data_IF_305053431773
#
_entry.id   IF_305053431773
#
_cell.length_a   1.000
_cell.length_b   1.000
_cell.length_c   1.000
_cell.angle_alpha   90.00
_cell.angle_beta   90.00
_cell.angle_gamma   90.00
#
_symmetry.space_group_name_H-M   'P 1'
#
loop_
_entity.id
_entity.type
_entity.pdbx_description
1 polymer ?
#
# COMPACT_ATOMS: atom_id res chain seq x y z
N UNK A 1 -12.64 15.88 26.20
CA UNK A 1 -12.32 14.51 26.10
C UNK A 1 -13.05 13.66 24.73
N UNK A 2 -13.76 12.96 25.23
CA UNK A 2 -14.77 12.72 23.93
C UNK A 2 -15.11 12.92 23.01
N UNK A 3 -15.45 14.77 22.66
CA UNK A 3 -15.98 15.18 21.44
C UNK A 3 -14.51 15.49 20.68
N UNK A 4 -12.78 15.46 21.56
CA UNK A 4 -11.51 15.75 20.88
C UNK A 4 -11.69 14.18 20.01
N UNK A 5 -11.77 13.29 20.93
CA UNK A 5 -11.65 12.06 19.74
C UNK A 5 -12.04 11.80 18.53
N UNK A 6 -13.16 11.96 18.61
CA UNK A 6 -14.56 12.36 17.91
C UNK A 6 -13.97 13.14 16.40
N UNK A 7 -13.19 14.13 16.87
CA UNK A 7 -13.01 15.34 15.90
C UNK A 7 -11.44 14.57 15.18
N UNK A 8 -10.51 14.03 16.25
CA UNK A 8 -9.19 13.77 15.09
C UNK A 8 -9.57 12.58 14.44
N UNK A 9 -10.73 12.05 14.94
CA UNK A 9 -11.00 10.38 14.21
C UNK A 9 -11.73 10.77 12.77
N UNK A 10 -12.53 11.66 12.86
CA UNK A 10 -12.77 12.66 11.47
C UNK A 10 -11.82 13.31 10.79
N UNK A 11 -11.02 13.97 10.96
CA UNK A 11 -9.60 14.68 10.63
C UNK A 11 -9.18 13.60 9.71
N UNK A 12 -8.63 12.30 10.37
CA UNK A 12 -8.19 11.32 9.87
C UNK A 12 -8.53 10.61 8.39
N UNK A 13 -10.12 10.55 8.44
CA UNK A 13 -10.94 9.93 7.36
C UNK A 13 -10.96 11.08 6.34
N UNK A 14 -10.97 12.08 6.76
CA UNK A 14 -11.44 13.03 5.25
C UNK A 14 -10.03 13.15 4.46
N UNK A 15 -8.76 13.10 5.46
CA UNK A 15 -7.59 13.84 4.43
C UNK A 15 -6.61 12.32 4.20
N UNK A 16 -7.65 11.44 3.86
CA UNK A 16 -6.92 10.67 2.30
C UNK A 16 -7.67 10.82 1.01
N UNK A 17 -8.35 11.71 0.35
CA UNK A 17 -8.88 12.05 -0.43
C UNK A 17 -8.14 13.03 -1.74
N UNK A 18 -7.40 13.45 -1.03
CA UNK A 18 -6.60 14.90 -2.15
C UNK A 18 -5.41 14.05 -2.97
N UNK A 19 -5.22 12.81 -3.32
CA UNK A 19 -4.02 12.75 -4.11
C UNK A 19 -4.33 12.54 -5.49
N UNK A 20 -6.17 12.60 -6.06
CA UNK A 20 -5.99 12.21 -7.67
C UNK A 20 -7.03 12.87 -8.03
N UNK A 21 -7.18 14.12 -7.94
CA UNK A 21 -8.30 14.74 -8.96
C UNK A 21 -7.40 15.54 -9.95
N UNK A 22 -6.94 15.01 -10.92
CA UNK A 22 -6.16 15.52 -12.15
C UNK A 22 -7.41 15.54 -13.05
N UNK A 23 -8.07 14.34 -13.44
CA UNK A 23 -9.08 14.46 -14.18
C UNK A 23 -10.48 14.37 -13.88
N UNK A 24 -11.48 15.20 -14.40
CA UNK A 24 -12.66 15.66 -13.94
C UNK A 24 -13.60 15.39 -15.43
N UNK A 25 -14.80 14.98 -14.69
CA UNK A 25 -15.41 15.04 -15.76
C UNK A 25 -15.98 14.24 -17.10
N UNK A 26 -15.46 13.20 -16.51
CA UNK A 26 -15.35 12.04 -17.42
C UNK A 26 -16.63 11.61 -18.19
N UNK A 27 -17.13 11.86 -19.16
CA UNK A 27 -18.29 11.42 -20.00
C UNK A 27 -17.93 10.24 -21.05
N UNK A 28 -18.31 9.57 -21.43
CA UNK A 28 -18.09 8.18 -22.14
C UNK A 28 -19.36 8.06 -22.96
N UNK A 29 -19.59 8.18 -24.37
CA UNK A 29 -20.65 8.41 -25.15
C UNK A 29 -20.37 6.78 -26.56
N UNK A 30 -20.99 5.95 -26.59
CA UNK A 30 -20.76 5.78 -27.70
C UNK A 30 -21.13 5.61 -28.85
N UNK A 31 -20.26 6.35 -29.69
CA UNK A 31 -20.48 6.86 -31.08
C UNK A 31 -21.63 5.82 -31.94
N UNK A 32 -21.08 4.78 -32.27
CA UNK A 32 -21.40 3.42 -33.28
C UNK A 32 -21.54 2.33 -31.74
N UNK A 33 -21.84 1.28 -33.18
CA UNK A 33 -21.53 -0.17 -32.37
C UNK A 33 -20.23 -0.70 -32.01
N UNK A 34 -19.34 0.32 -33.04
CA UNK A 34 -18.08 0.15 -33.32
C UNK A 34 -17.10 0.64 -32.18
N UNK A 35 -17.12 2.07 -31.75
CA UNK A 35 -16.33 3.10 -31.31
C UNK A 35 -16.93 3.50 -30.43
N UNK A 36 -16.05 3.90 -28.90
CA UNK A 36 -16.34 4.48 -28.13
C UNK A 36 -15.64 5.88 -27.94
N UNK A 37 -16.20 6.95 -27.58
CA UNK A 37 -15.67 8.20 -27.28
C UNK A 37 -15.67 8.57 -25.77
N UNK A 38 -14.68 9.30 -25.46
CA UNK A 38 -14.34 9.06 -24.18
C UNK A 38 -13.80 10.85 -24.08
N UNK A 39 -14.84 11.60 -23.03
CA UNK A 39 -14.06 13.18 -23.10
C UNK A 39 -14.10 13.46 -21.53
N UNK A 40 -13.35 14.70 -21.26
CA UNK A 40 -12.80 14.23 -20.19
C UNK A 40 -12.17 15.45 -19.62
N UNK A 41 -11.89 16.31 -18.40
CA UNK A 41 -11.48 17.57 -18.69
C UNK A 41 -10.03 17.28 -17.82
N UNK A 42 -8.77 17.70 -17.85
CA UNK A 42 -7.87 17.68 -17.62
C UNK A 42 -7.20 18.85 -16.51
N UNK A 43 -6.91 18.75 -15.79
CA UNK A 43 -7.22 20.47 -14.98
C UNK A 43 -5.31 20.71 -14.86
N UNK A 44 -4.59 20.09 -14.13
CA UNK A 44 -3.17 20.41 -14.61
C UNK A 44 -2.41 19.35 -15.23
N UNK A 45 -1.13 19.17 -15.70
CA UNK A 45 -0.72 18.50 -16.51
C UNK A 45 1.36 19.33 -16.33
N UNK A 46 2.28 18.05 -16.03
CA UNK A 46 3.16 18.01 -16.01
C UNK A 46 3.86 17.73 -17.03
N UNK A 47 5.06 18.23 -17.52
CA UNK A 47 6.06 17.79 -18.06
C UNK A 47 6.20 16.25 -17.63
N UNK A 48 6.34 15.48 -18.63
CA UNK A 48 6.11 13.80 -18.50
C UNK A 48 5.33 13.13 -17.80
N UNK A 49 4.07 13.50 -17.49
CA UNK A 49 2.72 13.03 -17.32
C UNK A 49 2.30 12.38 -18.64
N UNK A 50 1.60 11.01 -18.32
CA UNK A 50 1.11 9.92 -19.68
C UNK A 50 -0.20 9.99 -18.87
N UNK A 51 -0.90 10.26 -19.97
CA UNK A 51 -2.55 9.65 -20.20
C UNK A 51 -2.59 8.45 -20.10
N UNK A 52 -2.96 7.25 -19.40
CA UNK A 52 -3.87 6.02 -19.56
C UNK A 52 -5.22 5.94 -19.79
N UNK A 53 -5.49 4.92 -20.07
CA UNK A 53 -7.06 4.29 -20.11
C UNK A 53 -7.61 2.88 -20.18
N UNK A 54 -8.03 2.36 -18.85
CA UNK A 54 -8.91 1.15 -18.94
C UNK A 54 -9.86 1.09 -19.29
N UNK A 55 -10.05 -0.09 -20.21
CA UNK A 55 -11.92 -0.53 -20.15
C UNK A 55 -11.87 -1.80 -19.71
N UNK A 56 -12.85 -1.73 -19.09
CA UNK A 56 -13.98 -3.32 -18.04
C UNK A 56 -14.82 -3.58 -18.43
N UNK A 57 -15.47 -4.46 -19.53
CA UNK A 57 -16.53 -5.29 -19.74
C UNK A 57 -17.00 -5.62 -18.02
N UNK A 58 -18.16 -5.82 -17.69
CA UNK A 58 -18.79 -6.54 -16.62
C UNK A 58 -18.92 -8.13 -17.00
N UNK A 59 -18.78 -8.51 -18.29
CA UNK A 59 -18.84 -10.07 -18.53
C UNK A 59 -17.49 -10.68 -18.42
N UNK A 60 -16.98 -9.78 -19.33
CA UNK A 60 -15.22 -11.03 -19.66
C UNK A 60 -14.22 -9.68 -19.08
N UNK A 61 -14.27 -8.99 -18.10
CA UNK A 61 -13.59 -8.23 -17.17
C UNK A 61 -12.72 -6.98 -18.24
N UNK A 62 -11.43 -7.10 -17.54
CA UNK A 62 -10.36 -6.32 -18.24
C UNK A 62 -10.36 -6.36 -19.98
N UNK A 63 -10.58 -5.11 -20.72
CA UNK A 63 -10.78 -5.70 -22.33
C UNK A 63 -9.28 -4.91 -22.90
N UNK A 64 -8.09 -5.64 -23.12
CA UNK A 64 -6.82 -4.82 -23.73
C UNK A 64 -7.50 -4.12 -25.05
N UNK A 65 -6.89 -2.66 -24.24
CA UNK A 65 -6.60 -2.13 -25.35
C UNK A 65 -5.47 -1.73 -26.56
N UNK A 66 -5.56 -2.03 -27.82
CA UNK A 66 -4.29 -2.08 -28.68
C UNK A 66 -4.14 -0.51 -29.17
N UNK A 67 -2.96 0.03 -28.74
CA UNK A 67 -2.61 1.67 -29.50
C UNK A 67 -3.14 2.05 -30.99
N UNK A 68 -3.05 1.03 -32.05
CA UNK A 68 -3.70 0.96 -33.22
C UNK A 68 -4.69 1.72 -33.09
N UNK A 69 -5.73 1.26 -32.27
CA UNK A 69 -7.42 1.40 -32.09
C UNK A 69 -7.49 2.42 -31.35
N UNK A 70 -6.57 3.34 -31.15
CA UNK A 70 -6.85 4.55 -30.13
C UNK A 70 -6.62 5.57 -31.41
N UNK A 71 -7.59 7.28 -30.96
CA UNK A 71 -7.39 8.31 -31.88
C UNK A 71 -7.49 9.32 -30.54
N UNK A 72 -6.97 10.16 -30.66
CA UNK A 72 -7.18 11.24 -29.94
C UNK A 72 -5.74 11.51 -28.76
N UNK A 73 -6.27 12.16 -27.52
CA UNK A 73 -5.14 12.53 -26.73
C UNK A 73 -5.18 11.14 -25.39
N UNK A 74 -4.14 10.49 -25.74
CA UNK A 74 -3.18 9.35 -25.38
C UNK A 74 -1.66 9.67 -24.83
N UNK A 75 -0.86 9.18 -24.16
CA UNK A 75 0.12 8.97 -23.80
C UNK A 75 0.98 9.88 -23.45
N UNK A 76 2.30 10.36 -24.04
CA UNK A 76 3.25 11.42 -23.07
C UNK A 76 3.32 12.36 -23.40
N UNK A 77 2.29 13.35 -23.99
CA UNK A 77 2.22 14.76 -24.43
C UNK A 77 0.96 15.11 -24.59
N UNK A 78 0.23 15.16 -23.58
CA UNK A 78 -0.81 15.69 -23.17
C UNK A 78 -0.89 17.15 -22.44
N UNK A 79 -1.66 18.29 -22.84
CA UNK A 79 -2.18 19.69 -22.52
C UNK A 79 -2.95 19.74 -21.48
N UNK A 80 -2.72 20.32 -20.49
CA UNK A 80 -4.47 20.21 -19.68
C UNK A 80 -5.36 21.04 -20.61
N UNK A 81 -6.67 20.73 -20.55
CA UNK A 81 -7.86 21.50 -21.15
C UNK A 81 -8.89 20.73 -20.72
N UNK A 82 -10.26 21.46 -21.45
CA UNK A 82 -11.78 20.94 -20.92
C UNK A 82 -12.23 19.68 -22.33
N UNK A 83 -12.76 19.32 -22.31
CA UNK A 83 -13.04 18.73 -23.40
C UNK A 83 -12.30 17.79 -24.34
N UNK A 84 -11.23 17.10 -23.30
CA UNK A 84 -10.30 16.43 -24.13
C UNK A 84 -11.30 15.01 -24.61
N UNK A 85 -10.19 14.22 -25.73
CA UNK A 85 -11.25 13.54 -26.33
C UNK A 85 -10.02 12.26 -26.64
N UNK A 86 -10.70 11.03 -26.33
CA UNK A 86 -9.95 9.53 -26.94
C UNK A 86 -11.61 9.36 -27.45
N UNK A 87 -11.07 8.44 -28.64
CA UNK A 87 -11.76 7.70 -29.50
C UNK A 87 -11.18 6.43 -29.56
N UNK A 88 -11.93 5.11 -29.16
CA UNK A 88 -11.29 4.02 -28.89
C UNK A 88 -12.09 3.11 -29.99
N UNK A 89 -12.27 2.52 -31.13
CA UNK A 89 -12.61 1.57 -32.08
C UNK A 89 -12.17 0.13 -31.28
N UNK A 90 -13.54 -0.63 -30.32
CA UNK A 90 -13.53 -1.55 -29.70
C UNK A 90 -13.57 -2.92 -30.97
N UNK A 91 -14.52 -2.55 -32.18
CA UNK A 91 -14.75 -3.52 -33.31
C UNK A 91 -13.62 -4.04 -33.78
N UNK A 92 -12.74 -2.99 -34.32
CA UNK A 92 -11.51 -3.11 -34.85
C UNK A 92 -10.37 -3.73 -33.72
N UNK A 93 -10.37 -3.80 -32.42
CA UNK A 93 -9.61 -4.06 -31.68
C UNK A 93 -10.19 -5.75 -31.37
N UNK A 94 -11.32 -6.13 -32.12
CA UNK A 94 -12.11 -7.26 -32.14
C UNK A 94 -13.57 -7.56 -30.61
N UNK A 95 -13.58 -6.16 -30.28
CA UNK A 95 -14.74 -6.70 -29.29
C UNK A 95 -15.87 -5.94 -29.80
N UNK A 96 -17.23 -6.89 -29.37
CA UNK A 96 -18.21 -6.08 -30.02
C UNK A 96 -18.94 -5.51 -28.53
N UNK A 97 -19.47 -3.95 -28.79
CA UNK A 97 -20.03 -3.47 -27.94
C UNK A 97 -21.30 -3.89 -27.50
N UNK A 98 -22.17 -5.03 -27.29
CA UNK A 98 -22.95 -5.50 -26.75
C UNK A 98 -23.61 -5.34 -25.41
N UNK A 99 -22.55 -4.76 -24.44
CA UNK A 99 -22.53 -4.99 -22.92
C UNK A 99 -22.09 -3.84 -22.66
N UNK A 100 -22.38 -3.32 -20.98
CA UNK A 100 -21.94 -2.51 -20.41
C UNK A 100 -20.65 -2.55 -19.97
N UNK A 101 -19.94 -1.44 -20.25
CA UNK A 101 -18.40 -0.99 -20.14
C UNK A 101 -18.50 0.03 -19.45
N UNK A 102 -17.45 -0.09 -18.46
CA UNK A 102 -16.72 0.90 -17.06
C UNK A 102 -15.18 1.01 -17.95
N UNK A 103 -15.17 2.89 -18.30
CA UNK A 103 -14.01 2.96 -18.44
C UNK A 103 -13.09 3.93 -17.17
N UNK A 104 -11.86 3.76 -17.55
CA UNK A 104 -10.66 4.08 -15.78
C UNK A 104 -10.08 5.14 -16.63
N UNK A 105 -10.04 6.64 -16.75
CA UNK A 105 -9.17 6.77 -17.02
C UNK A 105 -7.73 7.40 -15.76
N UNK A 106 -6.95 7.18 -16.05
CA UNK A 106 -5.66 7.76 -14.87
C UNK A 106 -4.46 8.45 -15.84
N UNK A 107 -3.74 9.25 -14.61
CA UNK A 107 -2.51 9.93 -15.73
C UNK A 107 -1.65 9.74 -14.69
N UNK A 108 -0.88 8.83 -15.44
CA UNK A 108 0.62 8.37 -14.89
C UNK A 108 1.70 9.46 -14.49
N UNK A 109 2.02 10.01 -13.43
CA UNK A 109 3.09 11.14 -13.38
C UNK A 109 4.31 10.79 -14.03
N UNK A 110 4.73 11.33 -14.87
CA UNK A 110 6.26 11.38 -15.38
C UNK A 110 7.05 11.11 -13.91
N UNK A 111 7.69 10.17 -13.48
CA UNK A 111 8.62 11.25 -12.63
C UNK A 111 9.57 12.31 -13.45
N UNK A 112 9.90 13.04 -12.84
CA UNK A 112 10.74 14.40 -13.10
C UNK A 112 11.96 13.84 -14.01
N UNK A 113 11.81 14.32 -14.76
CA UNK A 113 13.00 13.65 -15.93
C UNK A 113 13.52 15.23 -15.44
N UNK A 114 14.83 14.81 -14.65
CA UNK A 114 15.95 16.03 -14.34
C UNK A 114 16.29 16.32 -15.79
N UNK A 115 16.31 17.44 -16.19
CA UNK A 115 16.26 18.34 -17.87
C UNK A 115 18.05 17.65 -17.52
N UNK A 116 18.16 17.38 -18.58
CA UNK A 116 19.50 15.67 -19.51
C UNK A 116 20.23 17.27 -19.88
N UNK A 117 21.27 17.68 -18.26
CA UNK A 117 21.94 18.66 -18.71
C UNK A 117 22.82 18.21 -19.82
N UNK A 118 22.41 19.10 -20.84
CA UNK A 118 23.10 18.88 -21.98
C UNK A 118 24.56 19.14 -22.02
N UNK A 119 24.81 18.27 -22.14
CA UNK A 119 26.67 18.23 -21.81
C UNK A 119 26.88 18.69 -23.80
N UNK A 120 27.12 20.17 -23.65
CA UNK A 120 27.38 20.27 -24.95
C UNK A 120 29.27 19.67 -24.97
N UNK A 121 29.48 18.51 -25.45
CA UNK A 121 30.71 17.65 -25.26
C UNK A 121 31.55 18.35 -27.13
N UNK A 122 32.45 19.34 -27.12
CA UNK A 122 32.58 19.92 -28.08
C UNK A 122 33.53 18.83 -29.09
N UNK A 123 33.14 18.23 -29.75
CA UNK A 123 33.90 17.25 -30.95
C UNK A 123 35.02 17.58 -31.23
N UNK A 124 36.09 17.07 -30.27
CA UNK A 124 37.73 17.16 -31.26
C UNK A 124 38.47 15.95 -31.65
N UNK A 125 38.34 16.43 -32.88
CA UNK A 125 38.96 15.47 -33.28
C UNK A 125 39.90 14.24 -33.07
N UNK A 126 39.96 12.96 -32.47
CA UNK A 126 41.17 12.01 -32.09
C UNK A 126 41.99 11.45 -33.91
N UNK A 127 43.31 12.05 -33.36
CA UNK A 127 44.29 11.46 -34.05
C UNK A 127 45.01 10.29 -33.59
N UNK A 128 45.37 9.13 -33.94
CA UNK A 128 45.63 7.95 -33.59
C UNK A 128 47.24 7.87 -33.51
N UNK A 129 47.94 7.48 -31.92
CA UNK A 129 48.96 6.95 -32.06
C UNK A 129 49.23 6.03 -30.35
N UNK A 130 50.43 5.40 -30.60
CA UNK A 130 50.12 3.88 -29.64
C UNK A 130 50.87 3.65 -28.21
N UNK A 131 50.22 2.97 -27.92
CA UNK A 131 51.30 2.05 -27.07
C UNK A 131 52.80 2.53 -26.33
N UNK A 132 52.32 3.03 -24.92
CA UNK A 132 53.33 2.33 -24.29
C UNK A 132 53.60 1.53 -22.75
N UNK A 133 53.74 0.38 -22.70
CA UNK A 133 53.88 -0.26 -21.71
C UNK A 133 54.93 0.25 -20.33
N UNK A 134 54.33 0.37 -19.01
CA UNK A 134 55.36 0.21 -17.96
C UNK A 134 54.64 -0.52 -16.78
N UNK A 135 55.16 -1.32 -16.13
CA UNK A 135 54.58 -2.07 -15.22
C UNK A 135 55.78 -1.62 -13.91
N UNK A 136 54.66 -1.42 -12.90
CA UNK A 136 55.07 -1.06 -12.07
C UNK A 136 54.31 -1.66 -10.67
N UNK A 137 54.97 -2.82 -9.75
CA UNK A 137 54.59 -3.59 -9.13
C UNK A 137 53.82 -3.25 -7.50
N UNK A 138 52.92 -3.20 -7.15
CA UNK A 138 52.57 -2.30 -5.91
C UNK A 138 51.33 -4.17 -5.24
N UNK A 139 52.09 -4.55 -4.04
CA UNK A 139 50.97 -5.51 -3.65
C UNK A 139 50.70 -4.74 -2.15
N UNK A 140 49.16 -3.65 -2.82
CA UNK A 140 48.38 -3.44 -1.94
C UNK A 140 47.24 -4.69 -1.95
N UNK A 141 47.17 -5.14 -0.51
CA UNK A 141 46.26 -6.46 0.15
C UNK A 141 44.54 -5.80 -0.87
N UNK A 142 44.59 -6.80 -1.55
CA UNK A 142 43.10 -6.89 -2.30
C UNK A 142 41.87 -6.97 -0.87
N UNK A 143 41.59 -6.23 -0.62
CA UNK A 143 39.98 -6.13 0.05
C UNK A 143 39.54 -7.10 -1.11
N UNK A 144 38.84 -8.01 -1.22
CA UNK A 144 38.11 -8.76 -1.24
C UNK A 144 36.84 -8.60 -0.71
N UNK A 145 36.30 -7.97 -1.65
CA UNK A 145 34.24 -7.71 -0.57
C UNK A 145 34.08 -9.28 -0.68
N UNK A 146 33.89 -9.57 0.52
CA UNK A 146 33.32 -10.66 0.97
C UNK A 146 31.45 -10.96 0.49
N UNK A 147 32.04 -10.93 -0.75
CA UNK A 147 30.62 -11.89 -1.54
C UNK A 147 29.31 -12.87 -1.34
N UNK A 148 30.42 -13.49 0.06
CA UNK A 148 29.41 -14.91 0.26
C UNK A 148 28.44 -14.31 1.90
N UNK A 149 28.37 -12.68 2.35
CA UNK A 149 26.97 -12.54 2.95
C UNK A 149 25.81 -12.46 2.44
N UNK A 150 25.85 -13.81 2.24
CA UNK A 150 23.58 -14.07 2.65
C UNK A 150 23.33 -12.93 3.35
N UNK A 151 23.15 -11.48 2.95
CA UNK A 151 21.95 -11.31 3.22
C UNK A 151 20.73 -11.45 3.92
N UNK A 152 20.65 -12.55 4.87
CA UNK A 152 18.97 -12.85 5.42
C UNK A 152 18.23 -11.33 5.46
N UNK A 153 17.20 -11.60 4.36
CA UNK A 153 16.57 -10.72 4.28
C UNK A 153 15.60 -11.28 5.22
N UNK A 154 14.99 -10.47 7.01
CA UNK A 154 13.91 -11.16 7.59
C UNK A 154 13.01 -10.54 6.57
N UNK A 155 11.41 -11.85 6.75
CA UNK A 155 10.58 -11.78 5.80
C UNK A 155 9.67 -10.40 6.82
N UNK A 156 9.28 -9.47 5.94
CA UNK A 156 8.21 -8.25 6.64
C UNK A 156 7.13 -8.66 5.77
N UNK A 157 6.38 -9.37 5.64
CA UNK A 157 5.20 -9.83 4.88
C UNK A 157 4.19 -9.55 5.74
N UNK A 158 2.86 -9.83 5.24
CA UNK A 158 1.69 -9.33 5.80
C UNK A 158 1.38 -10.58 7.05
N UNK A 159 2.29 -11.55 7.03
CA UNK A 159 1.71 -12.78 8.14
C UNK A 159 2.17 -12.33 9.18
N UNK A 160 3.06 -11.15 9.75
CA UNK A 160 3.27 -10.68 10.42
C UNK A 160 2.31 -10.14 11.55
N UNK A 161 0.92 -9.81 10.53
CA UNK A 161 -0.37 -8.92 10.94
C UNK A 161 -0.89 -10.20 11.71
N UNK A 162 -0.90 -11.16 11.40
CA UNK A 162 -0.75 -12.63 12.24
C UNK A 162 -0.94 -12.61 13.95
N UNK A 163 0.41 -12.16 13.94
CA UNK A 163 0.95 -12.00 15.10
C UNK A 163 0.28 -11.14 16.18
N UNK A 164 0.01 -9.58 15.12
CA UNK A 164 -0.99 -8.93 15.76
C UNK A 164 -2.03 -9.46 16.29
N UNK A 165 -2.73 -10.30 15.80
CA UNK A 165 -4.32 -11.07 15.95
C UNK A 165 -3.86 -11.80 17.05
N UNK A 166 -2.87 -12.26 17.56
CA UNK A 166 -2.54 -13.18 18.92
C UNK A 166 -1.82 -12.20 19.86
N UNK A 167 -1.54 -11.54 20.06
CA UNK A 167 -0.91 -10.59 20.79
C UNK A 167 -0.70 -8.68 20.02
N UNK A 168 -2.04 -8.30 19.86
CA UNK A 168 -2.07 -6.74 20.05
C UNK A 168 -0.77 -5.91 20.35
N UNK A 169 -0.21 -5.20 19.49
CA UNK A 169 1.03 -4.34 19.45
C UNK A 169 2.46 -5.38 19.14
N UNK A 170 2.40 -6.67 18.95
CA UNK A 170 4.10 -6.96 18.20
C UNK A 170 3.94 -7.43 16.90
N UNK A 171 3.29 -7.77 16.29
CA UNK A 171 3.12 -7.76 14.65
C UNK A 171 4.15 -6.11 14.60
N UNK A 172 3.69 -5.24 14.98
CA UNK A 172 3.93 -3.49 14.23
C UNK A 172 5.74 -3.91 14.82
N UNK A 173 6.07 -4.33 15.34
CA UNK A 173 6.94 -4.08 15.98
C UNK A 173 8.25 -4.54 14.50
N UNK A 174 7.71 -5.61 14.19
CA UNK A 174 8.22 -6.48 13.17
C UNK A 174 8.19 -6.33 11.58
N UNK A 175 7.55 -5.12 11.47
CA UNK A 175 6.96 -4.65 10.35
C UNK A 175 8.01 -3.12 9.80
N UNK A 176 8.44 -2.48 10.56
CA UNK A 176 9.48 -1.32 10.76
C UNK A 176 10.88 -1.55 10.46
N UNK A 177 11.27 -0.87 9.16
CA UNK A 177 12.88 -0.96 8.57
C UNK A 177 13.14 0.65 8.89
N UNK A 178 14.50 0.76 9.19
CA UNK A 178 15.68 -0.10 9.23
C UNK A 178 16.28 -0.56 10.45
N UNK A 179 15.21 0.24 11.63
CA UNK A 179 15.78 0.17 13.12
C UNK A 179 14.61 -0.05 13.36
N UNK A 180 14.09 -1.12 14.07
CA UNK A 180 12.53 -1.11 14.90
C UNK A 180 12.77 0.18 16.49
N UNK A 181 12.31 1.22 16.11
CA UNK A 181 11.80 2.15 17.08
C UNK A 181 10.56 1.68 18.05
N UNK A 182 11.17 1.11 18.94
CA UNK A 182 10.64 0.40 20.00
C UNK A 182 9.75 1.32 21.18
N UNK A 183 8.97 2.27 20.71
CA UNK A 183 8.35 3.66 21.01
C UNK A 183 7.20 3.29 22.26
N UNK A 184 6.24 3.89 22.85
CA UNK A 184 5.05 3.52 23.48
C UNK A 184 4.19 2.45 22.54
N UNK A 185 4.60 1.73 21.94
CA UNK A 185 4.27 0.54 21.43
C UNK A 185 3.14 -0.68 22.56
N UNK A 186 4.67 -1.14 23.44
CA UNK A 186 4.44 -1.81 24.51
C UNK A 186 3.02 -1.61 25.38
N UNK A 187 2.88 -0.44 25.62
CA UNK A 187 1.90 0.17 26.66
C UNK A 187 0.69 -0.10 25.77
N UNK A 188 0.53 0.33 24.22
CA UNK A 188 -1.01 -0.31 23.91
C UNK A 188 -0.94 -1.40 24.68
N UNK A 189 -0.30 -2.54 24.49
CA UNK A 189 -0.63 -3.79 24.71
C UNK A 189 -1.17 -4.03 25.62
N UNK A 190 0.12 -3.26 26.86
CA UNK A 190 -0.35 -3.68 28.46
C UNK A 190 -1.64 -3.09 28.87
N UNK A 191 -2.28 -2.07 28.20
CA UNK A 191 -3.00 -1.36 28.12
C UNK A 191 -4.22 -2.28 28.10
N UNK A 192 -4.50 -3.07 26.66
CA UNK A 192 -5.73 -4.01 26.17
C UNK A 192 -5.41 -4.92 27.44
N UNK A 193 -4.27 -5.38 27.68
CA UNK A 193 -4.21 -6.69 28.46
C UNK A 193 -4.67 -6.44 29.70
N UNK A 194 -4.66 -5.31 30.64
CA UNK A 194 -4.95 -4.64 31.45
C UNK A 194 -6.76 -4.67 31.67
N UNK A 195 -6.97 -4.03 30.43
CA UNK A 195 -8.73 -4.03 30.41
C UNK A 195 -9.38 -5.55 30.79
N UNK A 196 -8.50 -5.99 29.78
CA UNK A 196 -9.71 -7.24 29.79
C UNK A 196 -9.36 -8.74 30.75
N UNK A 197 -7.93 -8.12 31.42
CA UNK A 197 -8.06 -8.44 33.09
C UNK A 197 -8.97 -8.53 33.89
N UNK A 198 -9.17 -7.00 34.12
CA UNK A 198 -9.59 -6.40 34.68
C UNK A 198 -11.16 -6.49 34.57
N UNK A 199 -11.45 -6.45 33.02
CA UNK A 199 -13.13 -6.68 32.87
C UNK A 199 -13.20 -8.31 33.08
N UNK A 200 -12.29 -9.32 33.22
CA UNK A 200 -12.54 -10.89 33.52
C UNK A 200 -12.73 -10.94 35.10
N UNK A 201 -12.11 -9.98 36.05
CA UNK A 201 -12.22 -9.86 37.17
C UNK A 201 -13.79 -9.46 37.64
N UNK A 202 -14.10 -8.38 37.26
CA UNK A 202 -15.29 -7.50 37.36
C UNK A 202 -16.72 -8.65 36.95
N UNK A 203 -16.53 -9.54 35.86
CA UNK A 203 -17.31 -10.64 35.49
C UNK A 203 -17.58 -11.60 36.57
N UNK A 204 -16.71 -11.92 37.28
CA UNK A 204 -16.78 -12.79 38.41
C UNK A 204 -17.18 -12.36 39.42
N UNK A 205 -16.92 -11.18 39.98
CA UNK A 205 -17.79 -10.62 40.84
C UNK A 205 -19.17 -10.33 40.65
N UNK A 206 -19.57 -9.58 39.65
CA UNK A 206 -21.17 -9.68 38.89
C UNK A 206 -21.78 -10.33 38.90
N UNK A 207 -20.95 -12.16 38.83
CA UNK A 207 -21.43 -13.46 39.15
C UNK A 207 -21.73 -13.60 40.50
N UNK A 208 -20.85 -13.67 41.50
CA UNK A 208 -20.85 -13.68 42.86
C UNK A 208 -22.08 -13.22 43.74
N UNK A 209 -22.26 -11.86 43.14
CA UNK A 209 -23.01 -10.99 43.62
C UNK A 209 -24.67 -11.30 43.36
N UNK A 210 -24.43 -12.05 41.99
CA UNK A 210 -26.04 -12.24 41.15
C UNK A 210 -26.41 -13.95 41.57
N UNK A 211 -25.33 -14.59 42.26
CA UNK A 211 -26.08 -15.92 43.42
C UNK A 211 -26.25 -15.82 44.85
N UNK A 212 -25.63 -14.46 45.11
CA UNK A 212 -26.56 -13.78 46.76
C UNK A 212 -27.80 -13.56 46.16
N UNK A 213 -28.27 -12.61 45.45
CA UNK A 213 -29.23 -12.58 44.60
C UNK A 213 -30.33 -13.55 44.71
N UNK A 214 -29.86 -15.06 44.13
CA UNK A 214 -30.53 -15.70 43.78
C UNK A 214 -31.10 -16.60 44.93
N UNK A 215 -30.33 -16.45 45.91
CA UNK A 215 -30.32 -17.19 47.47
C UNK A 215 -31.23 -16.91 47.91
N UNK A 216 -31.62 -15.14 47.90
CA UNK A 216 -32.55 -14.25 48.69
C UNK A 216 -34.11 -14.27 48.01
N UNK A 217 -34.73 -15.31 49.23
CA UNK A 217 -35.99 -15.64 48.95
C UNK A 217 -36.71 -13.62 48.92
N UNK A 218 -36.52 -13.02 49.66
CA UNK A 218 -37.58 -11.75 49.60
C UNK A 218 -36.51 -10.58 48.35
N UNK A 219 -37.27 -9.82 47.93
CA UNK A 219 -37.09 -9.60 46.94
C UNK A 219 -36.68 -7.35 47.17
N UNK A 220 -37.27 -7.05 48.58
CA UNK A 220 -36.43 -6.04 49.01
C UNK A 220 -35.16 -6.35 49.38
N UNK A 221 -34.59 -7.62 49.76
CA UNK A 221 -33.40 -7.69 50.45
C UNK A 221 -32.72 -7.89 49.33
N UNK A 222 -33.42 -8.58 48.22
CA UNK A 222 -31.74 -8.93 46.93
C UNK A 222 -31.78 -7.72 46.44
N UNK A 223 -32.90 -6.43 45.89
CA UNK A 223 -32.92 -5.40 45.42
C UNK A 223 -31.10 -5.10 44.84
N UNK A 224 -30.25 -4.52 46.31
CA UNK A 224 -29.22 -4.22 46.11
C UNK A 224 -28.13 -5.12 45.69
N UNK A 225 -28.25 -6.67 46.06
CA UNK A 225 -27.30 -7.29 45.34
C UNK A 225 -27.60 -7.23 43.64
N UNK A 226 -28.87 -7.23 43.40
CA UNK A 226 -29.45 -7.51 41.93
C UNK A 226 -28.10 -5.69 41.29
N UNK A 227 -28.63 -5.04 42.01
CA UNK A 227 -27.83 -3.81 40.96
C UNK A 227 -26.45 -3.74 41.56
N UNK A 228 -26.24 -4.37 42.33
CA UNK A 228 -24.65 -4.14 41.94
C UNK A 228 -24.04 -5.47 41.10
N UNK A 229 -24.98 -6.62 41.33
CA UNK A 229 -24.43 -7.34 40.19
C UNK A 229 -24.24 -6.54 38.20
N UNK A 230 -25.27 -6.25 38.55
CA UNK A 230 -25.44 -5.27 37.19
C UNK A 230 -24.60 -4.10 37.06
N UNK A 231 -23.97 -3.66 37.96
CA UNK A 231 -23.09 -2.19 38.08
C UNK A 231 -21.18 -3.32 37.37
N UNK A 232 -21.21 -4.20 38.14
CA UNK A 232 -19.81 -4.96 37.98
C UNK A 232 -20.07 -5.58 35.88
N UNK A 233 -21.53 -5.97 35.92
CA UNK A 233 -21.59 -6.57 34.55
C UNK A 233 -20.91 -5.53 33.53
N UNK A 234 -21.94 -3.95 33.62
CA UNK A 234 -21.80 -3.03 32.59
C UNK A 234 -19.92 -2.51 33.16
N UNK A 235 -19.25 -2.99 33.76
CA UNK A 235 -17.85 -2.39 33.69
C UNK A 235 -17.46 -3.51 33.25
N UNK A 236 -17.04 -4.82 33.10
CA UNK A 236 -17.18 -6.19 32.08
C UNK A 236 -17.27 -5.61 31.05
N UNK A 237 -18.40 -5.34 30.39
CA UNK A 237 -19.14 -5.35 29.00
C UNK A 237 -18.09 -3.89 28.47
N UNK A 238 -17.71 -2.90 29.45
CA UNK A 238 -17.16 -1.81 28.91
C UNK A 238 -15.58 -1.88 28.87
N UNK A 239 -14.90 -2.59 29.35
CA UNK A 239 -13.38 -2.96 30.09
C UNK A 239 -13.47 -4.15 28.52
N UNK A 240 -14.60 -5.22 28.36
CA UNK A 240 -13.60 -5.83 27.11
C UNK A 240 -13.91 -5.40 26.08
N UNK A 241 -15.19 -4.37 25.64
CA UNK A 241 -15.25 -3.89 24.26
C UNK A 241 -13.77 -2.99 24.31
N UNK A 242 -13.89 -2.16 25.13
CA UNK A 242 -12.70 -1.30 24.80
C UNK A 242 -11.51 -2.33 24.69
N UNK A 243 -10.71 -3.05 25.10
CA UNK A 243 -10.00 -4.21 25.01
C UNK A 243 -9.88 -4.65 23.23
N UNK A 244 -11.02 -4.81 22.71
CA UNK A 244 -11.16 -5.43 21.72
C UNK A 244 -11.30 -4.37 20.40
N UNK A 245 -11.37 -3.13 20.88
CA UNK A 245 -11.41 -2.11 20.15
C UNK A 245 -10.01 -1.49 19.73
N UNK A 246 -9.32 -1.35 21.04
CA UNK A 246 -7.78 -1.28 20.98
C UNK A 246 -6.99 -2.82 20.22
N UNK A 247 -7.14 -3.73 20.60
CA UNK A 247 -6.69 -4.85 19.74
C UNK A 247 -7.03 -5.01 18.29
N UNK A 248 -8.52 -4.43 17.59
CA UNK A 248 -8.64 -4.51 16.31
C UNK A 248 -8.15 -3.28 15.73
N UNK A 249 -7.75 -1.57 16.36
CA UNK A 249 -7.17 -0.42 16.06
C UNK A 249 -5.27 -1.15 15.49
N UNK A 250 -4.90 -2.13 16.67
CA UNK A 250 -3.67 -2.50 15.81
C UNK A 250 -3.44 -3.37 15.05
N UNK A 251 -4.67 -4.89 15.00
CA UNK A 251 -4.32 -5.23 14.01
C UNK A 251 -4.51 -4.76 12.53
N UNK A 252 -5.64 -4.09 12.06
CA UNK A 252 -5.97 -3.05 11.19
C UNK A 252 -4.81 -1.72 10.86
N UNK A 253 -4.22 -0.85 11.83
CA UNK A 253 -2.83 -0.35 11.36
C UNK A 253 -1.89 -0.91 10.70
N UNK A 254 -1.30 -2.39 11.42
CA UNK A 254 -0.28 -3.27 11.18
C UNK A 254 -0.69 -4.11 9.72
N UNK A 255 -1.71 -4.49 9.19
CA UNK A 255 -2.21 -4.63 8.19
C UNK A 255 -2.23 -3.93 6.92
N UNK A 256 -2.63 -2.13 7.40
CA UNK A 256 -2.41 -1.46 5.80
C UNK A 256 -0.86 -0.78 6.09
N UNK A 257 -0.10 -0.60 7.13
CA UNK A 257 1.13 -0.57 7.07
C UNK A 257 2.13 -1.51 6.18
N UNK A 258 1.78 -3.41 6.50
CA UNK A 258 2.08 -3.93 5.66
C UNK A 258 2.17 -4.10 4.14
N UNK A 259 0.75 -3.63 3.65
CA UNK A 259 0.35 -3.50 2.47
C UNK A 259 1.48 -2.47 1.93
N UNK A 260 0.85 -1.33 2.53
CA UNK A 260 2.41 0.34 2.15
C UNK A 260 3.81 -0.16 2.19
N UNK A 261 4.53 -1.27 2.94
CA UNK A 261 5.42 -1.79 2.95
C UNK A 261 5.30 -2.65 1.33
N UNK A 262 4.60 -3.10 1.09
CA UNK A 262 5.00 -4.09 0.15
C UNK A 262 4.56 -3.20 -1.25
N UNK A 263 3.83 -2.23 -1.12
CA UNK A 263 4.05 -1.45 -2.70
C UNK A 263 5.22 -0.89 -2.63
N UNK A 264 5.94 -0.16 -1.40
CA UNK A 264 7.03 0.48 -1.63
C UNK A 264 8.21 -0.64 -2.26
N UNK A 265 8.35 -1.79 -1.85
CA UNK A 265 8.98 -2.79 -2.28
C UNK A 265 8.82 -3.42 -3.64
N UNK A 266 7.42 -2.99 -3.94
CA UNK A 266 7.45 -3.57 -5.66
C UNK A 266 7.82 -2.26 -6.30
N UNK A 267 7.59 -0.49 -5.94
CA UNK A 267 8.39 0.31 -6.89
C UNK A 267 9.72 0.13 -6.25
N UNK A 268 10.63 0.02 -5.48
CA UNK A 268 12.18 0.35 -5.41
C UNK A 268 12.25 -1.20 -6.42
N UNK A 269 12.21 -2.02 -6.66
CA UNK A 269 12.36 -3.11 -7.50
C UNK A 269 11.96 -2.81 -9.26
N UNK A 270 11.41 -2.41 -9.28
CA UNK A 270 10.63 -1.39 -10.34
C UNK A 270 12.11 -0.24 -10.82
N UNK A 271 12.21 0.42 -9.86
CA UNK A 271 13.31 1.21 -9.99
C UNK A 271 15.00 0.25 -10.13
N UNK A 272 15.19 -0.51 -9.58
CA UNK A 272 16.12 -1.65 -9.87
C UNK A 272 16.42 -1.92 -11.42
N UNK A 273 17.66 -1.15 -12.30
CA UNK A 273 17.03 -2.16 -13.62
C UNK A 273 17.90 -2.81 -13.89
N UNK A 274 18.52 -3.37 -12.93
CA UNK A 274 19.51 -4.55 -12.93
C UNK A 274 19.27 -5.45 -11.82
N UNK A 275 19.17 -6.47 -12.42
CA UNK A 275 18.41 -7.60 -11.93
C UNK A 275 19.67 -8.91 -11.89
N UNK A 276 20.26 -9.34 -10.63
CA UNK A 276 21.31 -10.35 -11.01
C UNK A 276 20.76 -11.54 -9.73
N UNK A 277 20.62 -12.74 -10.92
CA UNK A 277 20.23 -14.33 -10.59
C UNK A 277 20.77 -14.71 -10.36
N UNK A 278 21.74 -15.51 -8.94
CA UNK A 278 22.44 -16.56 -8.75
C UNK A 278 21.64 -17.80 -9.33
N UNK A 279 22.14 -18.69 -10.24
CA UNK A 279 21.07 -20.26 -10.25
C UNK A 279 22.46 -20.87 -10.30
N UNK A 280 21.92 -22.21 -10.09
CA UNK A 280 23.18 -23.40 -10.50
C UNK A 280 22.33 -24.22 -12.11
N UNK A 281 23.03 -23.88 -12.67
CA UNK A 281 22.61 -24.73 -13.81
C UNK A 281 23.62 -26.55 -14.37
N UNK A 282 22.81 -27.53 -14.25
CA UNK A 282 23.73 -28.25 -14.52
C UNK A 282 25.10 -28.88 -13.24
N UNK A 283 24.72 -28.37 -12.32
CA UNK A 283 25.84 -28.67 -11.03
C UNK A 283 27.23 -26.92 -11.08
N UNK A 284 27.02 -26.57 -12.20
CA UNK A 284 27.42 -25.37 -12.45
C UNK A 284 27.03 -24.00 -12.04
N UNK A 285 27.72 -22.92 -11.16
CA UNK A 285 27.43 -21.81 -10.73
C UNK A 285 27.03 -21.07 -11.83
N UNK A 286 25.73 -20.42 -12.28
CA UNK A 286 25.80 -19.34 -13.29
C UNK A 286 24.76 -18.23 -12.56
N UNK A 287 24.92 -16.97 -13.27
CA UNK A 287 24.55 -15.84 -12.87
C UNK A 287 23.67 -14.92 -14.17
N UNK A 288 22.14 -14.77 -13.59
CA UNK A 288 22.05 -14.66 -14.77
C UNK A 288 21.46 -12.53 -14.65
N UNK A 289 22.27 -12.18 -15.14
CA UNK A 289 22.10 -10.69 -15.29
C UNK A 289 21.00 -10.16 -16.16
N UNK A 290 19.86 -9.68 -15.63
CA UNK A 290 18.57 -9.50 -16.74
C UNK A 290 18.86 -7.66 -16.27
N UNK A 291 18.82 -7.10 -17.06
CA UNK A 291 18.74 -5.42 -17.82
C UNK A 291 17.81 -5.22 -18.31
N UNK A 292 16.64 -4.13 -17.30
CA UNK A 292 15.66 -3.52 -18.51
C UNK A 292 15.77 -2.01 -18.14
N UNK A 293 15.82 -1.45 -19.75
CA UNK A 293 15.75 -0.23 -20.02
C UNK A 293 14.12 0.70 -20.03
#
# INVERSE_FOLDING_TARGET
>A
MRFLLLLIITLFITSQSQAQERISNIRVRVLDSAEIEILYDLLITRPGDSLFFDVRSRLRGGLPVRPEFIRGEVGTRITAGSDRRIVWNARGNGYALNEPIQVIVRVRSGGAVLPDEVSAQPSVAQTPQPSRSAVVDNPSAVFTPDTNRILRRRYDGPAWALLSAVAPGIGNIFVQRPRPRVGFRPLASAVAYSLLAYGLLERKQAQDDYAVYEVQKNATAGAPFYEIANQHHQRYYLATRGAAVIALTDVVLTLIKGIRNRQLYREARRIDPVSLRPGMQAGQFTAVLRYSF
#
